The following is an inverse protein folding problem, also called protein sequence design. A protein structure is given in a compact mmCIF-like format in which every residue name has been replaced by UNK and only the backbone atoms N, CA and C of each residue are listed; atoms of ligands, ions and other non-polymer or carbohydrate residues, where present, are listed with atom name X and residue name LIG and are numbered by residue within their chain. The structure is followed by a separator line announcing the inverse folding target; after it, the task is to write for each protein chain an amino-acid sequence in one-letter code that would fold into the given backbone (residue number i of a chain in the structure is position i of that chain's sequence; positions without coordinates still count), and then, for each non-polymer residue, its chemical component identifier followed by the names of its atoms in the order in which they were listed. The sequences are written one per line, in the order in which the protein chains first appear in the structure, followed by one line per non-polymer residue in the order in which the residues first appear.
data_IF_719511659631
#
_entry.id   IF_719511659631
#
_cell.length_a   1.000
_cell.length_b   1.000
_cell.length_c   1.000
_cell.angle_alpha   90.00
_cell.angle_beta   90.00
_cell.angle_gamma   90.00
#
_symmetry.space_group_name_H-M   'P 1'
#
loop_
_entity.id
_entity.type
_entity.pdbx_description
1 polymer ?
#
# COMPACT_ATOMS: atom_id res chain seq x y z
N UNK A 1 4.67 30.82 -64.49
CA UNK A 1 5.44 30.27 -63.14
C UNK A 1 4.34 30.31 -61.76
N UNK A 2 3.56 29.34 -61.72
CA UNK A 2 2.65 29.54 -60.17
C UNK A 2 3.39 28.91 -59.47
N UNK A 3 3.87 29.18 -57.90
CA UNK A 3 4.55 28.97 -57.11
C UNK A 3 3.98 27.49 -56.21
N UNK A 4 4.31 26.29 -56.11
CA UNK A 4 3.65 25.63 -55.03
C UNK A 4 3.40 25.86 -53.91
N UNK A 5 2.05 25.90 -53.29
CA UNK A 5 2.18 25.77 -51.36
C UNK A 5 2.28 24.32 -50.97
N UNK A 6 3.08 24.57 -50.46
CA UNK A 6 3.98 23.01 -49.61
C UNK A 6 2.92 23.29 -48.21
N UNK A 7 1.84 22.14 -47.92
CA UNK A 7 0.67 22.11 -46.88
C UNK A 7 1.34 21.44 -45.73
N UNK A 8 1.91 22.12 -44.57
CA UNK A 8 2.92 21.23 -43.77
C UNK A 8 1.59 20.48 -42.89
N UNK A 9 1.35 19.40 -42.85
CA UNK A 9 0.51 18.52 -41.95
C UNK A 9 0.89 18.92 -40.57
N UNK A 10 0.35 19.40 -39.46
CA UNK A 10 1.11 19.36 -38.24
C UNK A 10 0.27 18.27 -37.64
N UNK A 11 0.92 17.20 -37.50
CA UNK A 11 0.77 15.89 -36.35
C UNK A 11 0.77 16.42 -34.93
N UNK A 12 -0.89 16.71 -34.38
CA UNK A 12 -0.59 16.65 -33.16
C UNK A 12 -0.42 15.21 -32.51
N UNK A 13 0.84 15.16 -31.88
CA UNK A 13 0.77 13.85 -31.26
C UNK A 13 0.10 13.71 -29.84
N UNK A 14 -0.84 14.04 -30.03
CA UNK A 14 -1.85 13.11 -28.54
C UNK A 14 -0.70 12.21 -27.45
N UNK A 15 0.22 13.28 -26.57
CA UNK A 15 0.51 12.27 -25.47
C UNK A 15 -0.26 12.04 -24.38
N UNK A 16 -1.03 11.01 -24.37
CA UNK A 16 -2.21 11.07 -23.28
C UNK A 16 -0.94 10.95 -21.96
N UNK A 17 -1.06 11.76 -21.16
CA UNK A 17 -0.33 11.24 -20.05
C UNK A 17 -1.04 9.74 -19.58
N UNK A 18 0.02 8.70 -19.93
CA UNK A 18 -0.38 7.38 -19.10
C UNK A 18 -0.20 7.71 -17.54
N UNK A 19 -1.63 8.04 -16.81
CA UNK A 19 -1.64 7.17 -15.55
C UNK A 19 -1.39 6.11 -15.40
N UNK A 20 0.18 6.06 -14.75
CA UNK A 20 0.07 4.38 -14.07
C UNK A 20 -0.55 4.46 -12.91
N UNK A 21 -1.48 3.80 -12.98
CA UNK A 21 -2.69 3.68 -11.98
C UNK A 21 -1.50 1.90 -12.14
N UNK A 22 -1.81 1.67 -10.67
CA UNK A 22 -0.84 0.63 -10.00
C UNK A 22 -1.72 -0.82 -10.75
N UNK A 23 -1.49 -1.62 -11.57
CA UNK A 23 -1.37 -2.16 -12.26
C UNK A 23 -2.55 -3.45 -12.12
N UNK A 24 -3.74 -3.78 -12.27
CA UNK A 24 -4.60 -4.70 -12.61
C UNK A 24 -4.58 -4.98 -14.10
N UNK A 25 -3.61 -4.77 -14.95
CA UNK A 25 -3.32 -5.00 -16.08
C UNK A 25 -3.59 -6.50 -16.53
N UNK A 26 -3.34 -6.90 -15.64
CA UNK A 26 -3.32 -8.67 -16.16
C UNK A 26 -5.13 -9.01 -15.90
N UNK A 27 -5.82 -8.48 -15.46
CA UNK A 27 -7.47 -8.42 -15.23
C UNK A 27 -8.29 -7.48 -16.29
N UNK A 28 -8.98 -8.07 -17.25
CA UNK A 28 -9.85 -7.12 -17.79
C UNK A 28 -11.06 -6.78 -17.07
N UNK A 29 -10.55 -5.43 -16.33
CA UNK A 29 -11.30 -4.77 -15.54
C UNK A 29 -12.95 -4.15 -16.56
N UNK A 30 -12.85 -4.43 -17.47
CA UNK A 30 -14.44 -4.01 -17.96
C UNK A 30 -15.03 -5.00 -18.21
N UNK A 31 -15.05 -5.84 -17.89
CA UNK A 31 -15.67 -7.17 -17.71
C UNK A 31 -15.84 -7.67 -16.24
N UNK A 32 -16.85 -7.70 -15.78
CA UNK A 32 -17.45 -8.11 -14.43
C UNK A 32 -18.39 -9.54 -14.75
N UNK A 33 -17.75 -10.48 -14.13
CA UNK A 33 -18.28 -11.75 -14.01
C UNK A 33 -18.76 -12.53 -12.36
N UNK A 34 -20.17 -13.01 -12.81
CA UNK A 34 -20.33 -13.38 -11.42
C UNK A 34 -20.34 -15.12 -11.34
N UNK A 35 -19.64 -15.89 -10.58
CA UNK A 35 -19.36 -17.12 -10.70
C UNK A 35 -19.94 -17.47 -9.15
N UNK A 36 -21.00 -18.49 -9.05
CA UNK A 36 -21.67 -19.39 -7.81
C UNK A 36 -20.64 -20.77 -7.68
N UNK A 37 -19.73 -20.76 -6.81
CA UNK A 37 -19.37 -21.75 -5.76
C UNK A 37 -18.86 -21.76 -4.65
N UNK A 38 -18.16 -23.00 -4.64
CA UNK A 38 -17.89 -23.40 -3.05
C UNK A 38 -16.85 -22.61 -3.05
N UNK A 39 -16.14 -22.40 -1.25
CA UNK A 39 -14.46 -22.19 -1.38
C UNK A 39 -14.02 -23.18 -0.86
N UNK A 40 -12.94 -23.74 -1.41
CA UNK A 40 -11.97 -24.97 -1.70
C UNK A 40 -10.64 -24.29 -0.69
N UNK A 41 -10.33 -23.01 -0.67
CA UNK A 41 -9.25 -22.56 0.27
C UNK A 41 -9.46 -21.06 0.10
N UNK A 42 -8.88 -20.20 1.48
CA UNK A 42 -8.42 -19.15 1.34
C UNK A 42 -7.08 -18.88 1.72
N UNK A 43 -5.85 -18.46 0.81
CA UNK A 43 -5.19 -18.01 1.25
C UNK A 43 -4.95 -16.30 2.42
N UNK A 44 -4.63 -16.17 3.31
CA UNK A 44 -4.82 -15.23 4.21
C UNK A 44 -3.24 -14.58 3.92
N UNK A 45 -2.53 -14.35 3.20
CA UNK A 45 -0.98 -13.65 2.85
C UNK A 45 -1.23 -12.65 2.69
N UNK A 46 0.03 -11.85 2.90
CA UNK A 46 0.34 -10.47 2.17
C UNK A 46 1.43 -11.00 0.90
N UNK A 47 1.42 -9.96 -0.41
CA UNK A 47 0.59 -8.87 -0.36
C UNK A 47 -0.63 -8.88 -0.44
N UNK A 48 -1.35 -9.89 -0.74
CA UNK A 48 -2.87 -9.90 -1.28
C UNK A 48 -3.69 -11.21 -0.82
N UNK A 49 -4.29 -11.37 -0.80
CA UNK A 49 -5.46 -12.58 0.04
C UNK A 49 -5.83 -13.40 -1.44
N UNK A 50 -6.21 -14.81 -1.38
CA UNK A 50 -6.41 -15.70 -2.51
C UNK A 50 -7.50 -16.69 -2.22
N UNK A 51 -8.53 -16.53 -2.50
CA UNK A 51 -9.83 -17.04 -2.23
C UNK A 51 -9.77 -18.36 -3.80
N UNK A 52 -9.78 -19.78 -3.37
CA UNK A 52 -9.95 -20.94 -4.34
C UNK A 52 -11.94 -21.09 -4.42
N UNK A 53 -12.43 -21.30 -5.64
CA UNK A 53 -13.75 -21.77 -5.33
C UNK A 53 -13.45 -22.92 -6.60
N UNK A 54 -14.19 -23.95 -6.41
CA UNK A 54 -15.10 -24.78 -7.30
C UNK A 54 -15.99 -23.98 -8.01
N UNK A 55 -16.03 -24.15 -9.40
CA UNK A 55 -17.15 -23.13 -9.69
C UNK A 55 -17.28 -23.77 -11.65
N UNK A 56 -18.22 -23.24 -11.55
CA UNK A 56 -18.31 -23.55 -13.84
C UNK A 56 -18.46 -22.41 -14.73
N UNK A 57 -17.92 -22.64 -15.43
CA UNK A 57 -18.23 -21.74 -16.80
C UNK A 57 -19.12 -21.55 -17.11
N UNK A 58 -19.31 -20.56 -18.48
CA UNK A 58 -20.79 -20.14 -18.63
C UNK A 58 -21.02 -21.59 -19.43
N UNK A 59 -20.01 -22.02 -20.43
CA UNK A 59 -20.41 -23.96 -20.55
C UNK A 59 -20.54 -25.03 -19.90
N UNK A 60 -20.48 -24.65 -18.88
CA UNK A 60 -21.06 -25.88 -17.59
C UNK A 60 -19.10 -26.57 -17.11
N UNK A 61 -18.08 -26.49 -17.62
CA UNK A 61 -17.24 -26.81 -17.71
C UNK A 61 -16.74 -26.09 -16.40
N UNK A 62 -16.53 -27.67 -15.59
CA UNK A 62 -15.96 -27.18 -13.58
C UNK A 62 -14.21 -26.26 -13.97
N UNK A 63 -13.97 -26.02 -12.75
CA UNK A 63 -12.99 -25.34 -13.00
C UNK A 63 -12.85 -24.80 -11.59
N UNK A 64 -11.18 -24.68 -11.00
CA UNK A 64 -11.11 -23.81 -9.73
C UNK A 64 -10.68 -23.00 -9.92
N UNK A 65 -11.26 -21.66 -9.84
CA UNK A 65 -10.74 -20.19 -9.78
C UNK A 65 -10.14 -19.64 -8.52
N UNK A 66 -9.05 -19.11 -8.44
CA UNK A 66 -7.96 -17.90 -7.92
C UNK A 66 -8.44 -16.69 -8.00
N UNK A 67 -9.08 -16.41 -6.84
CA UNK A 67 -9.74 -14.83 -6.90
C UNK A 67 -9.10 -14.10 -5.81
N UNK A 68 -7.70 -13.03 -6.47
CA UNK A 68 -7.20 -12.06 -5.79
C UNK A 68 -8.18 -11.12 -4.94
N UNK A 69 -7.76 -10.98 -4.25
CA UNK A 69 -8.28 -9.79 -3.12
C UNK A 69 -7.39 -8.98 -2.74
N UNK A 70 -7.91 -7.77 -1.76
CA UNK A 70 -6.84 -7.31 -1.05
C UNK A 70 -6.49 -7.24 0.05
N UNK A 71 -4.94 -7.21 0.14
CA UNK A 71 -4.30 -7.63 1.30
C UNK A 71 -4.98 -7.56 2.92
N UNK A 72 -4.82 -9.09 3.03
CA UNK A 72 -5.32 -9.27 4.55
C UNK A 72 -5.39 -7.94 5.99
N UNK A 73 -4.33 -7.20 5.55
CA UNK A 73 -4.51 -5.84 6.48
C UNK A 73 -5.46 -5.01 6.18
N UNK A 74 -5.62 -4.62 4.84
CA UNK A 74 -7.12 -3.82 4.22
C UNK A 74 -7.99 -4.68 4.65
N UNK A 75 -8.60 -5.88 4.38
CA UNK A 75 -9.57 -6.82 4.69
C UNK A 75 -9.97 -6.44 6.07
N UNK A 76 -8.98 -6.83 7.10
CA UNK A 76 -8.82 -6.81 8.89
C UNK A 76 -9.45 -5.37 9.23
N UNK A 77 -9.10 -4.36 8.15
CA UNK A 77 -9.69 -3.02 8.52
C UNK A 77 -11.17 -2.47 8.53
N UNK A 78 -11.80 -3.27 7.48
CA UNK A 78 -12.90 -3.75 7.20
C UNK A 78 -13.68 -4.88 8.18
N UNK A 79 -13.16 -5.40 9.50
CA UNK A 79 -13.38 -6.24 10.09
C UNK A 79 -13.55 -8.03 9.78
N UNK A 80 -12.70 -7.88 8.35
CA UNK A 80 -12.50 -9.56 7.85
C UNK A 80 -11.43 -10.30 8.81
N UNK A 81 -11.18 -11.35 8.38
CA UNK A 81 -10.45 -12.26 9.06
C UNK A 81 -10.63 -13.74 7.99
N UNK A 82 -9.64 -14.55 7.96
CA UNK A 82 -9.30 -15.73 7.23
C UNK A 82 -10.76 -16.79 7.64
N UNK A 83 -11.55 -16.76 9.09
CA UNK A 83 -12.45 -16.94 9.52
C UNK A 83 -13.82 -17.01 8.24
N UNK A 84 -13.62 -15.42 7.63
CA UNK A 84 -14.45 -14.60 7.15
C UNK A 84 -15.39 -15.67 5.84
N UNK A 85 -14.14 -16.03 4.98
CA UNK A 85 -14.15 -16.86 4.05
C UNK A 85 -13.85 -18.80 4.54
N UNK A 86 -14.69 -19.16 5.35
CA UNK A 86 -14.03 -20.77 5.73
C UNK A 86 -14.13 -21.77 4.53
N UNK A 87 -13.48 -22.42 4.09
CA UNK A 87 -13.73 -23.96 3.73
C UNK A 87 -15.14 -24.49 3.28
N UNK A 88 -15.69 -24.83 2.74
CA UNK A 88 -16.65 -25.60 2.10
C UNK A 88 -18.30 -24.13 2.11
N UNK A 89 -17.77 -23.21 2.17
CA UNK A 89 -18.82 -22.37 1.95
C UNK A 89 -19.63 -21.66 0.57
N UNK A 90 -20.46 -22.18 0.50
CA UNK A 90 -21.43 -21.86 -0.86
C UNK A 90 -21.73 -19.98 -1.04
N UNK A 91 -20.75 -19.32 -2.24
CA UNK A 91 -20.28 -18.11 -2.55
C UNK A 91 -20.81 -17.55 -3.95
N UNK A 92 -21.05 -16.42 -4.15
CA UNK A 92 -21.11 -15.94 -5.40
C UNK A 92 -20.16 -15.11 -5.42
N UNK A 93 -18.94 -15.24 -5.81
CA UNK A 93 -18.10 -14.30 -6.31
C UNK A 93 -18.17 -13.32 -7.77
N UNK A 94 -18.03 -11.80 -7.34
CA UNK A 94 -18.29 -10.98 -8.45
C UNK A 94 -16.48 -10.38 -8.41
N UNK A 95 -16.00 -10.91 -9.64
CA UNK A 95 -14.77 -10.62 -10.44
C UNK A 95 -15.08 -10.14 -11.74
N UNK A 96 -13.07 -9.83 -12.04
CA UNK A 96 -12.99 -9.39 -13.33
C UNK A 96 -11.62 -10.32 -13.73
N UNK A 97 -12.15 -11.41 -15.47
CA UNK A 97 -11.52 -12.17 -14.88
C UNK A 97 -10.17 -12.23 -15.54
N UNK A 98 -9.10 -12.91 -15.56
CA UNK A 98 -7.29 -12.69 -16.22
C UNK A 98 -7.73 -12.33 -17.82
N UNK A 99 -6.84 -11.56 -18.64
CA UNK A 99 -7.13 -11.75 -20.32
C UNK A 99 -5.73 -12.94 -20.08
N UNK A 100 -4.90 -13.51 -19.27
CA UNK A 100 -4.15 -14.84 -19.95
C UNK A 100 -4.57 -15.83 -19.46
N UNK A 101 -5.14 -16.14 -18.25
CA UNK A 101 -5.75 -17.01 -17.42
C UNK A 101 -7.36 -16.53 -17.37
N UNK A 102 -8.30 -16.90 -17.95
CA UNK A 102 -9.62 -15.96 -17.80
C UNK A 102 -10.46 -17.39 -16.42
N UNK A 103 -10.06 -18.57 -17.19
CA UNK A 103 -10.27 -19.80 -16.01
C UNK A 103 -9.85 -20.61 -14.97
N UNK A 104 -8.57 -19.78 -14.41
CA UNK A 104 -8.03 -20.14 -13.49
C UNK A 104 -7.48 -18.75 -12.84
N UNK A 105 -7.73 -17.31 -12.92
CA UNK A 105 -7.29 -16.09 -12.58
C UNK A 105 -8.41 -15.21 -12.58
N UNK A 106 -8.98 -14.55 -11.33
CA UNK A 106 -9.58 -12.88 -11.46
C UNK A 106 -9.47 -12.18 -10.10
N UNK A 107 -9.43 -11.27 -10.83
CA UNK A 107 -9.16 -10.03 -9.32
C UNK A 107 -10.86 -9.97 -9.05
N UNK A 108 -10.75 -9.77 -7.59
CA UNK A 108 -12.11 -9.95 -6.51
C UNK A 108 -12.73 -8.78 -6.33
N UNK A 109 -13.88 -8.29 -6.51
CA UNK A 109 -14.37 -7.38 -6.26
C UNK A 109 -15.30 -7.28 -4.84
N UNK A 110 -15.87 -8.68 -5.11
CA UNK A 110 -16.67 -9.06 -3.90
C UNK A 110 -16.99 -10.21 -3.78
N UNK A 111 -17.19 -11.37 -2.30
CA UNK A 111 -17.62 -12.38 -2.23
C UNK A 111 -18.83 -12.02 -1.40
N UNK A 112 -20.48 -13.08 -1.90
CA UNK A 112 -21.66 -13.01 -1.74
C UNK A 112 -21.73 -13.65 -0.60
N UNK A 113 -22.34 -14.23 0.40
CA UNK A 113 -22.35 -15.41 0.98
C UNK A 113 -23.67 -16.11 0.82
N UNK A 114 -24.46 -17.20 1.41
CA UNK A 114 -25.53 -17.60 1.45
C UNK A 114 -26.55 -16.65 1.71
N UNK A 115 -26.11 -16.51 2.74
CA UNK A 115 -26.88 -15.75 4.26
C UNK A 115 -26.85 -14.05 3.32
N UNK A 116 -26.37 -13.94 2.16
CA UNK A 116 -26.22 -12.44 1.72
C UNK A 116 -25.59 -11.36 2.53
N UNK A 117 -24.39 -12.03 3.52
CA UNK A 117 -23.78 -11.37 3.82
C UNK A 117 -22.25 -10.78 2.69
N UNK A 118 -22.17 -9.62 2.36
CA UNK A 118 -20.42 -9.51 1.35
C UNK A 118 -19.53 -8.49 2.27
N UNK A 119 -18.97 -9.68 1.57
CA UNK A 119 -17.32 -9.30 2.19
C UNK A 119 -16.89 -8.86 0.70
N UNK A 120 -16.15 -7.45 1.00
CA UNK A 120 -15.55 -6.68 -0.53
C UNK A 120 -14.37 -6.98 -0.57
N UNK A 121 -13.45 -7.74 -1.35
CA UNK A 121 -12.57 -7.94 -1.46
C UNK A 121 -11.62 -6.36 -2.02
N UNK A 122 -12.01 -4.97 -2.36
CA UNK A 122 -11.44 -4.28 -2.59
C UNK A 122 -11.50 -2.61 -1.82
N UNK A 123 -10.66 -2.22 -1.22
CA UNK A 123 -10.43 -1.33 -0.37
C UNK A 123 -11.36 0.06 -0.23
N UNK A 124 -11.70 0.42 -1.70
CA UNK A 124 -12.89 1.19 -2.12
C UNK A 124 -14.31 0.94 -2.18
N UNK A 125 -14.53 -0.27 -2.00
CA UNK A 125 -15.84 -0.81 -1.53
C UNK A 125 -15.69 -1.10 0.16
N UNK A 126 -14.89 -1.32 0.82
CA UNK A 126 -14.97 -1.22 2.42
C UNK A 126 -15.50 -0.24 3.25
N UNK A 127 -16.48 -0.96 3.98
CA UNK A 127 -17.14 0.55 4.88
C UNK A 127 -15.93 0.24 6.03
N UNK A 128 -15.56 1.17 6.33
CA UNK A 128 -14.48 1.28 7.89
C UNK A 128 -15.54 1.80 9.03
N UNK A 129 -16.36 1.03 9.95
CA UNK A 129 -16.79 1.74 10.92
C UNK A 129 -16.10 2.83 11.61
N UNK A 130 -16.60 3.97 12.20
CA UNK A 130 -15.68 5.44 12.87
C UNK A 130 -15.82 4.36 14.10
N UNK A 131 -14.53 4.46 15.27
CA UNK A 131 -14.83 4.14 16.59
C UNK A 131 -15.23 5.77 17.19
N UNK A 132 -16.54 5.19 18.07
CA UNK A 132 -16.93 6.20 19.17
C UNK A 132 -15.66 6.44 20.31
N UNK A 133 -14.99 5.94 20.32
CA UNK A 133 -13.49 5.90 21.41
C UNK A 133 -12.91 6.97 21.24
N UNK A 134 -12.35 7.73 21.93
CA UNK A 134 -11.41 8.53 21.64
C UNK A 134 -9.97 8.17 22.49
N UNK A 135 -9.05 8.16 21.85
CA UNK A 135 -7.55 8.36 22.58
C UNK A 135 -7.19 9.39 23.11
N UNK A 136 -6.23 8.86 23.84
CA UNK A 136 -5.57 9.58 24.96
C UNK A 136 -4.06 10.73 24.55
N UNK A 137 -3.78 9.50 24.05
CA UNK A 137 -2.70 9.80 23.61
C UNK A 137 -2.26 9.32 22.23
N UNK A 138 -1.03 9.26 21.52
CA UNK A 138 -1.07 9.11 19.75
C UNK A 138 -0.03 7.50 19.83
N UNK A 139 -0.26 7.36 20.97
CA UNK A 139 0.10 5.38 21.32
C UNK A 139 -1.11 4.77 21.49
N UNK A 140 -1.54 3.67 20.17
CA UNK A 140 -2.11 2.82 20.10
C UNK A 140 -2.46 2.13 18.48
N UNK A 141 -3.57 1.69 17.82
CA UNK A 141 -3.74 1.32 16.84
C UNK A 141 -4.28 2.41 16.35
N UNK A 142 -3.89 2.37 14.58
CA UNK A 142 -4.68 3.70 13.75
C UNK A 142 -4.42 2.77 12.72
N UNK A 143 -5.57 3.28 10.98
CA UNK A 143 -5.50 3.18 10.20
C UNK A 143 -4.99 4.31 9.54
N UNK A 144 -4.46 4.75 8.70
CA UNK A 144 -4.54 5.74 7.33
C UNK A 144 -5.86 5.64 6.40
N UNK A 145 -6.33 7.13 6.63
CA UNK A 145 -7.54 7.31 5.99
C UNK A 145 -7.00 6.89 4.17
N UNK A 146 -8.32 6.51 3.45
CA UNK A 146 -8.05 6.69 1.57
C UNK A 146 -7.47 7.58 0.88
N UNK A 147 -7.55 9.01 1.68
CA UNK A 147 -7.14 9.88 0.99
C UNK A 147 -5.73 10.18 1.54
N UNK A 148 -5.51 10.04 2.73
CA UNK A 148 -3.96 9.47 3.10
C UNK A 148 -3.07 8.93 1.95
N UNK A 149 -3.51 7.32 1.57
CA UNK A 149 -3.09 6.76 0.40
C UNK A 149 -3.21 7.78 -1.03
N UNK A 150 -4.28 8.21 -1.22
CA UNK A 150 -3.98 8.86 -3.12
C UNK A 150 -3.12 10.05 -2.76
N UNK A 151 -2.93 11.16 -1.51
CA UNK A 151 -2.44 12.35 -1.66
C UNK A 151 -0.87 11.86 -1.55
N UNK A 152 -0.16 10.34 -1.01
CA UNK A 152 0.68 10.10 -1.24
C UNK A 152 1.34 9.53 -2.68
N UNK A 153 -0.06 8.89 -2.87
CA UNK A 153 0.70 8.11 -3.93
C UNK A 153 0.51 9.74 -5.54
N UNK A 154 0.12 10.61 -5.50
CA UNK A 154 0.11 11.93 -5.98
C UNK A 154 1.90 12.83 -5.98
N UNK A 155 1.85 12.59 -4.67
CA UNK A 155 2.77 13.58 -3.66
C UNK A 155 4.53 12.71 -5.19
N UNK A 156 4.07 11.32 -4.59
CA UNK A 156 5.41 10.77 -5.08
C UNK A 156 4.87 10.95 -6.96
N UNK A 157 3.96 11.04 -7.38
CA UNK A 157 3.74 10.88 -8.92
C UNK A 157 4.35 12.56 -9.34
N UNK A 158 4.10 13.67 -8.65
CA UNK A 158 4.39 14.78 -8.80
C UNK A 158 5.88 14.93 -8.44
N UNK A 159 6.80 13.98 -7.71
CA UNK A 159 8.00 14.93 -7.00
C UNK A 159 8.92 15.31 -7.71
N UNK A 160 9.37 16.24 -7.31
CA UNK A 160 10.29 17.15 -8.79
C UNK A 160 11.64 16.30 -8.14
N UNK A 161 12.31 15.56 -9.39
CA UNK A 161 13.41 14.82 -9.10
C UNK A 161 14.46 15.36 -10.04
N UNK A 162 15.64 14.76 -9.40
CA UNK A 162 16.86 15.28 -10.09
C UNK A 162 17.46 14.27 -11.37
N UNK A 163 17.96 14.91 -12.47
CA UNK A 163 18.54 14.40 -13.04
C UNK A 163 18.82 12.84 -12.77
N UNK A 164 19.33 12.36 -11.83
CA UNK A 164 19.52 10.61 -11.37
C UNK A 164 18.33 10.37 -10.86
N UNK A 165 17.89 10.90 -10.37
CA UNK A 165 16.02 10.57 -9.60
C UNK A 165 15.24 10.17 -11.10
N UNK A 166 15.44 11.21 -12.34
CA UNK A 166 14.60 10.46 -13.05
C UNK A 166 14.80 9.51 -14.08
N UNK A 167 16.20 9.41 -14.13
CA UNK A 167 17.02 7.86 -14.86
C UNK A 167 16.65 6.72 -14.03
N UNK A 168 16.58 6.71 -12.66
CA UNK A 168 15.94 5.41 -12.11
C UNK A 168 14.31 5.52 -12.22
N UNK A 169 13.45 6.34 -12.16
CA UNK A 169 12.25 6.23 -12.10
C UNK A 169 11.98 5.95 -13.67
N UNK A 170 12.40 6.07 -15.16
CA UNK A 170 12.33 6.07 -16.01
C UNK A 170 12.51 4.11 -16.41
N UNK A 171 13.29 3.51 -15.43
CA UNK A 171 13.84 1.91 -15.66
C UNK A 171 12.88 1.26 -14.36
N UNK A 172 12.36 2.37 -13.49
CA UNK A 172 11.55 1.40 -12.37
C UNK A 172 10.55 0.60 -12.81
N UNK A 173 10.49 -0.96 -12.63
CA UNK A 173 9.78 -1.73 -12.27
C UNK A 173 9.31 -2.64 -11.23
N UNK A 174 7.67 -2.65 -11.11
CA UNK A 174 7.62 -2.86 -9.42
C UNK A 174 8.11 -4.13 -9.40
N UNK A 175 7.94 -5.20 -10.40
CA UNK A 175 9.18 -6.97 -9.77
C UNK A 175 10.43 -6.59 -9.43
N UNK A 176 10.81 -5.43 -9.26
CA UNK A 176 12.33 -5.24 -9.30
C UNK A 176 12.85 -4.60 -7.84
N UNK A 177 11.29 -3.78 -7.60
CA UNK A 177 10.97 -3.38 -6.19
C UNK A 177 11.50 -4.40 -4.79
N UNK A 178 11.77 -3.76 -3.98
CA UNK A 178 11.77 -4.43 -2.60
C UNK A 178 10.53 -5.13 -2.07
N UNK A 179 9.56 -4.43 -2.76
CA UNK A 179 8.23 -5.34 -2.11
C UNK A 179 7.67 -6.44 -2.79
N UNK A 180 8.47 -6.67 -3.60
CA UNK A 180 8.00 -7.84 -4.53
C UNK A 180 9.32 -8.97 -3.99
N UNK A 181 9.89 -8.28 -2.84
CA UNK A 181 11.06 -9.32 -2.47
C UNK A 181 10.36 -9.49 -0.65
N UNK A 182 9.55 -9.05 -0.41
CA UNK A 182 8.53 -9.11 0.57
C UNK A 182 9.52 -8.10 1.86
N UNK A 183 10.22 -6.87 0.73
CA UNK A 183 10.98 -6.08 2.27
C UNK A 183 10.09 -4.34 1.90
N UNK A 184 9.62 -4.30 2.88
CA UNK A 184 8.49 -3.19 3.30
C UNK A 184 9.13 -1.82 2.62
N UNK A 185 8.71 -1.23 1.77
CA UNK A 185 8.68 0.57 1.75
C UNK A 185 8.92 1.17 2.81
N UNK A 186 10.39 2.11 3.06
CA UNK A 186 10.54 3.01 4.02
C UNK A 186 9.07 3.91 3.88
N UNK A 187 9.55 4.63 5.54
CA UNK A 187 8.72 5.89 5.70
C UNK A 187 9.22 6.58 5.02
N UNK A 188 8.51 8.23 4.47
CA UNK A 188 6.87 8.30 4.84
C UNK A 188 5.81 7.14 4.27
N UNK A 189 6.47 6.26 3.09
CA UNK A 189 5.40 5.71 2.30
C UNK A 189 4.37 4.54 2.77
N UNK A 190 5.33 3.99 3.71
CA UNK A 190 4.49 2.84 4.35
C UNK A 190 3.54 3.06 5.14
N UNK A 191 3.69 4.81 5.76
CA UNK A 191 2.78 5.35 6.79
C UNK A 191 1.75 6.11 6.36
N UNK A 192 1.42 5.38 5.13
CA UNK A 192 -0.25 5.93 4.56
C UNK A 192 -0.45 4.21 3.55
N UNK A 193 0.19 3.68 3.60
CA UNK A 193 -0.52 2.70 3.14
C UNK A 193 -1.98 1.78 4.46
N UNK A 194 -3.43 1.78 3.55
CA UNK A 194 -4.40 1.60 4.15
C UNK A 194 -4.25 0.24 5.12
N UNK A 195 -3.37 -0.34 5.94
CA UNK A 195 -2.92 -1.00 6.50
C UNK A 195 -3.15 -0.62 8.52
N UNK A 196 -3.00 -1.51 9.55
CA UNK A 196 -3.30 -1.26 10.95
C UNK A 196 -1.56 -1.00 11.00
N UNK A 197 -1.30 0.22 11.76
CA UNK A 197 -0.39 1.26 11.91
C UNK A 197 -0.47 1.23 13.79
N UNK A 198 0.66 0.93 14.50
CA UNK A 198 0.59 1.20 15.75
C UNK A 198 1.94 1.31 16.58
N UNK A 199 1.47 2.32 17.44
CA UNK A 199 2.77 3.43 17.75
C UNK A 199 2.68 2.36 19.29
N UNK A 200 3.99 2.49 20.06
CA UNK A 200 4.03 1.36 21.15
C UNK A 200 5.18 2.29 21.71
N UNK A 201 4.72 2.78 23.36
CA UNK A 201 5.37 3.46 24.01
C UNK A 201 6.35 2.67 25.17
N UNK A 202 7.77 2.98 25.01
CA UNK A 202 8.64 1.70 26.02
C UNK A 202 8.96 3.21 26.73
N UNK A 203 10.28 3.20 27.94
CA UNK A 203 10.78 4.15 28.64
C UNK A 203 11.91 4.73 27.72
N UNK A 204 12.81 4.15 26.96
CA UNK A 204 13.56 4.71 25.91
C UNK A 204 13.20 4.89 24.72
N UNK A 205 12.63 4.61 23.95
CA UNK A 205 11.57 4.37 22.35
C UNK A 205 10.06 4.37 22.38
N UNK A 206 10.15 4.21 21.00
CA UNK A 206 8.67 4.47 20.66
C UNK A 206 8.48 3.50 19.11
N UNK A 207 8.05 2.12 19.52
CA UNK A 207 7.82 1.22 18.37
C UNK A 207 6.98 1.57 17.71
N UNK A 208 7.13 1.87 15.89
CA UNK A 208 6.41 2.31 14.89
C UNK A 208 5.96 0.89 14.18
N UNK A 209 5.05 0.47 14.25
CA UNK A 209 4.55 -1.38 13.60
C UNK A 209 3.42 -0.90 12.38
N UNK A 210 3.67 -1.91 11.20
CA UNK A 210 2.25 -1.99 10.60
C UNK A 210 2.13 -3.42 10.10
N UNK A 211 1.05 -3.48 9.75
CA UNK A 211 0.47 -5.10 9.24
C UNK A 211 1.61 -4.47 7.54
N UNK A 212 1.55 -4.22 6.96
CA UNK A 212 2.20 -3.57 5.33
C UNK A 212 3.28 -4.54 5.65
N UNK A 213 3.52 -6.20 4.99
CA UNK A 213 4.43 -6.39 4.81
C UNK A 213 5.31 -6.42 5.76
N UNK A 214 5.33 -5.98 7.15
CA UNK A 214 5.55 -6.52 8.35
C UNK A 214 6.42 -5.51 8.91
N UNK A 215 6.27 -3.89 8.38
CA UNK A 215 7.47 -3.32 8.59
C UNK A 215 7.65 -2.54 10.15
N UNK A 216 8.46 -2.61 10.57
CA UNK A 216 8.68 -2.06 11.76
C UNK A 216 9.95 -1.32 12.19
N UNK A 217 9.95 -0.36 13.11
CA UNK A 217 11.00 0.66 13.06
C UNK A 217 11.16 1.11 14.81
N UNK A 218 12.28 1.41 14.98
CA UNK A 218 12.12 1.43 16.63
C UNK A 218 13.16 3.15 16.37
N UNK A 219 12.15 3.82 16.91
CA UNK A 219 12.21 5.58 17.53
C UNK A 219 12.74 5.49 18.43
N UNK A 220 14.17 5.88 18.92
CA UNK A 220 15.21 6.16 20.09
C UNK A 220 14.38 7.47 20.52
N UNK A 221 14.28 7.55 21.86
CA UNK A 221 13.62 8.81 22.68
C UNK A 221 14.72 8.92 24.01
N UNK A 222 15.76 8.45 24.14
CA UNK A 222 16.76 8.83 25.20
C UNK A 222 18.05 9.57 24.44
N UNK A 223 17.89 10.28 23.30
CA UNK A 223 18.86 11.53 22.78
C UNK A 223 20.45 11.40 22.23
N UNK A 224 20.14 9.81 22.17
CA UNK A 224 21.08 9.05 21.19
C UNK A 224 21.54 9.65 20.32
N UNK A 225 22.40 10.03 19.69
CA UNK A 225 23.00 10.18 17.70
C UNK A 225 22.33 9.19 17.27
N UNK A 226 22.43 9.43 15.79
CA UNK A 226 22.62 8.30 14.79
C UNK A 226 23.73 8.08 14.49
N UNK A 227 23.91 6.56 14.43
CA UNK A 227 25.47 6.01 14.00
C UNK A 227 25.97 6.53 13.17
N UNK A 228 27.35 6.17 12.50
CA UNK A 228 27.87 6.44 11.99
C UNK A 228 26.74 6.17 9.99
N UNK A 229 27.27 7.21 9.20
CA UNK A 229 26.36 6.61 8.01
C UNK A 229 26.91 5.15 7.11
N UNK A 230 27.95 4.56 7.12
CA UNK A 230 28.05 3.18 6.66
C UNK A 230 27.18 2.21 7.16
N UNK A 231 26.09 2.16 8.33
CA UNK A 231 25.65 1.62 9.26
C UNK A 231 23.88 1.82 8.08
N UNK A 232 23.86 1.29 7.53
CA UNK A 232 22.26 1.69 6.97
C UNK A 232 20.77 0.24 7.00
N UNK A 233 19.98 0.90 7.43
CA UNK A 233 18.91 0.01 7.57
C UNK A 233 17.69 0.34 6.89
N UNK A 234 16.91 -0.79 6.36
CA UNK A 234 15.85 -0.45 5.62
C UNK A 234 14.42 0.39 5.79
N UNK A 235 14.35 0.57 7.03
CA UNK A 235 13.22 1.61 7.68
C UNK A 235 14.04 2.93 8.37
N UNK A 236 15.68 2.76 7.93
CA UNK A 236 16.45 4.10 8.36
C UNK A 236 17.12 3.77 9.92
N UNK A 237 17.38 4.32 10.64
CA UNK A 237 17.91 4.60 12.03
C UNK A 237 17.21 5.72 12.56
N UNK A 238 15.80 5.74 13.91
CA UNK A 238 15.12 6.66 13.64
C UNK A 238 15.46 7.37 15.47
N UNK A 239 15.68 8.37 15.60
CA UNK A 239 15.97 9.06 16.61
C UNK A 239 14.34 10.14 17.14
N UNK A 240 14.37 10.48 17.93
CA UNK A 240 12.72 11.22 18.22
C UNK A 240 13.07 11.93 19.82
N UNK A 241 11.92 12.85 19.65
CA UNK A 241 11.83 13.82 20.84
C UNK A 241 10.55 14.34 21.08
N UNK A 242 9.73 14.60 22.15
CA UNK A 242 8.69 14.97 22.86
C UNK A 242 8.92 16.71 22.32
N UNK A 243 7.78 17.68 21.41
CA UNK A 243 7.17 19.06 21.68
C UNK A 243 5.77 19.18 22.59
N UNK A 244 5.82 18.85 23.65
CA UNK A 244 4.24 18.92 24.38
C UNK A 244 3.94 17.20 23.93
N UNK A 245 2.93 17.17 23.46
CA UNK A 245 2.17 16.14 23.04
C UNK A 245 2.53 15.95 21.79
N UNK A 246 3.60 16.41 21.14
CA UNK A 246 3.91 16.07 19.42
C UNK A 246 5.15 15.47 19.63
N UNK A 247 4.89 13.92 18.87
CA UNK A 247 6.44 13.07 18.84
C UNK A 247 6.77 13.34 17.31
N UNK A 248 8.24 13.93 17.06
CA UNK A 248 8.93 15.02 16.30
C UNK A 248 9.76 13.29 16.24
N UNK A 249 9.82 13.15 14.64
CA UNK A 249 10.79 11.92 14.51
C UNK A 249 12.15 12.49 13.93
N UNK A 250 13.19 12.48 13.81
CA UNK A 250 14.28 12.31 12.63
C UNK A 250 14.99 11.17 12.39
N UNK A 251 14.72 10.74 10.80
CA UNK A 251 15.34 9.61 10.32
C UNK A 251 16.55 9.92 9.16
N UNK A 252 17.38 9.10 9.51
CA UNK A 252 19.04 8.59 8.42
C UNK A 252 18.71 7.43 8.11
N UNK A 253 20.18 7.34 7.56
CA UNK A 253 20.61 5.61 7.35
C UNK A 253 20.01 4.53 6.89
N UNK A 254 19.03 5.55 5.43
CA UNK A 254 18.32 4.47 5.07
C UNK A 254 19.12 3.29 3.87
N UNK A 255 18.77 2.04 3.84
CA UNK A 255 19.41 1.21 2.52
C UNK A 255 18.35 2.18 1.30
N UNK A 256 18.94 1.96 0.41
CA UNK A 256 18.65 2.35 -1.26
C UNK A 256 16.94 1.68 -1.36
N UNK A 257 16.34 1.93 -1.81
CA UNK A 257 15.00 1.31 -2.25
C UNK A 257 14.16 2.54 -3.11
N UNK A 258 13.22 2.01 -3.83
CA UNK A 258 12.41 2.69 -4.99
C UNK A 258 11.25 3.01 -4.75
N UNK A 259 10.17 3.76 -3.94
CA UNK A 259 8.57 4.23 -3.97
C UNK A 259 7.44 4.51 -5.16
N UNK A 260 7.32 3.84 -5.53
CA UNK A 260 6.31 3.76 -6.47
C UNK A 260 7.25 4.48 -7.86
N UNK A 261 8.53 4.60 -8.32
CA UNK A 261 9.44 4.96 -8.91
C UNK A 261 10.06 6.50 -8.22
N UNK A 262 9.93 6.65 -7.02
CA UNK A 262 11.00 7.48 -6.54
C UNK A 262 12.10 7.13 -5.57
N UNK A 263 13.24 7.04 -6.42
CA UNK A 263 14.07 6.47 -5.22
C UNK A 263 14.48 7.55 -4.29
N UNK A 264 14.95 6.38 -3.06
CA UNK A 264 15.80 7.03 -1.98
C UNK A 264 17.09 6.19 -1.53
N UNK A 265 18.10 6.99 -0.97
CA UNK A 265 19.10 6.17 -0.91
C UNK A 265 20.03 7.15 0.67
N UNK A 266 21.51 6.75 0.49
CA UNK A 266 22.37 7.10 1.85
C UNK A 266 21.45 8.35 1.73
N UNK A 267 21.68 9.34 0.97
CA UNK A 267 21.36 11.01 1.54
C UNK A 267 19.87 10.89 1.82
N UNK A 268 18.92 10.25 2.33
CA UNK A 268 17.67 10.35 2.53
C UNK A 268 17.74 10.70 4.32
N UNK A 269 17.04 11.76 3.83
CA UNK A 269 16.73 12.62 5.51
C UNK A 269 15.21 12.81 5.12
N UNK A 270 14.80 12.18 6.56
CA UNK A 270 13.08 12.33 6.70
C UNK A 270 13.12 12.89 8.10
N UNK A 271 11.98 14.34 8.48
CA UNK A 271 11.32 14.76 9.64
C UNK A 271 9.98 14.22 9.82
N UNK A 272 9.62 13.56 10.52
CA UNK A 272 8.14 13.30 11.26
C UNK A 272 7.72 14.00 12.25
N UNK A 273 6.45 14.15 12.18
CA UNK A 273 5.75 15.17 12.95
C UNK A 273 3.98 14.07 13.63
N UNK A 274 3.77 13.91 14.70
CA UNK A 274 2.72 13.37 15.02
C UNK A 274 1.95 13.55 15.83
N UNK A 275 1.22 14.39 15.33
CA UNK A 275 0.15 15.09 16.84
C UNK A 275 -1.37 14.25 17.07
N UNK A 276 -1.82 14.27 18.06
CA UNK A 276 -3.11 13.97 18.18
C UNK A 276 -4.43 14.76 18.06
N UNK A 277 -4.68 14.75 17.19
CA UNK A 277 -6.55 15.09 17.13
C UNK A 277 -6.85 16.09 18.28
N UNK A 278 -7.99 17.32 18.67
CA UNK A 278 -8.18 17.59 20.11
C UNK A 278 -9.55 16.60 20.27
N UNK A 279 -10.13 15.92 19.61
CA UNK A 279 -11.16 15.24 19.53
C UNK A 279 -10.78 13.93 20.18
N UNK A 280 -9.42 13.18 20.22
CA UNK A 280 -8.82 12.32 20.06
C UNK A 280 -8.98 10.70 19.21
N UNK A 281 -9.69 11.43 18.02
CA UNK A 281 -10.06 10.46 17.01
C UNK A 281 -8.88 10.17 15.70
N UNK A 282 -8.52 11.01 15.65
CA UNK A 282 -7.41 10.73 14.30
C UNK A 282 -5.49 11.23 15.26
N UNK A 283 -4.67 10.79 14.32
CA UNK A 283 -3.61 11.30 14.55
C UNK A 283 -3.44 12.50 12.92
N UNK A 284 -2.88 13.57 12.96
CA UNK A 284 -2.23 14.04 11.99
C UNK A 284 -0.32 13.55 12.11
N UNK A 285 -0.48 13.41 10.82
CA UNK A 285 1.04 12.85 10.24
C UNK A 285 1.33 13.96 9.42
N UNK A 286 2.26 14.44 9.52
CA UNK A 286 3.20 15.15 8.48
C UNK A 286 5.20 14.61 8.76
N UNK A 287 5.29 14.93 7.15
CA UNK A 287 6.53 14.32 6.79
C UNK A 287 7.53 15.50 6.14
N UNK A 288 8.60 15.98 5.99
CA UNK A 288 9.55 16.58 5.26
C UNK A 288 10.58 15.30 4.77
N UNK A 289 10.84 15.17 3.62
CA UNK A 289 11.67 13.68 3.03
C UNK A 289 12.83 14.64 2.23
N UNK A 290 14.06 14.70 2.95
CA UNK A 290 14.72 15.39 1.51
C UNK A 290 15.79 14.50 1.63
N UNK A 291 16.24 14.02 0.02
CA UNK A 291 17.46 13.38 -0.74
C UNK A 291 17.76 14.09 -1.70
N UNK A 292 19.41 14.75 -1.73
CA UNK A 292 19.69 15.18 -2.45
C UNK A 292 20.45 15.12 -3.62
N UNK A 293 20.29 13.76 -3.98
CA UNK A 293 20.78 12.52 -4.69
C UNK A 293 19.38 12.63 -5.38
N UNK A 294 18.72 12.50 -5.19
CA UNK A 294 17.54 12.09 -5.91
C UNK A 294 15.96 13.17 -5.84
N UNK A 295 15.81 13.98 -5.28
CA UNK A 295 14.94 14.77 -5.12
C UNK A 295 15.71 16.34 -5.62
N UNK A 296 14.97 16.69 -6.12
CA UNK A 296 15.34 18.04 -6.66
C UNK A 296 14.83 19.14 -5.41
N UNK A 297 13.57 19.12 -4.61
CA UNK A 297 13.20 19.77 -3.97
C UNK A 297 12.64 19.06 -2.80
N UNK A 298 12.64 19.29 -1.57
CA UNK A 298 12.13 18.46 -0.30
C UNK A 298 10.58 18.07 -0.58
N UNK A 299 10.15 16.58 -0.25
CA UNK A 299 9.08 16.35 -0.42
C UNK A 299 8.36 16.34 0.63
N UNK A 300 7.40 17.00 1.06
CA UNK A 300 6.42 17.36 1.97
C UNK A 300 4.25 16.83 1.78
N UNK A 301 4.44 16.47 3.14
CA UNK A 301 2.83 15.99 2.79
C UNK A 301 2.58 15.74 3.93
N UNK A 302 0.94 15.40 4.20
CA UNK A 302 0.83 15.01 5.44
C UNK A 302 -0.50 14.05 5.35
N UNK A 303 -0.46 13.31 6.39
CA UNK A 303 -1.97 12.02 6.09
C UNK A 303 -2.62 11.97 7.59
N UNK A 304 -3.37 11.80 7.81
CA UNK A 304 -4.50 11.78 8.37
C UNK A 304 -4.64 9.96 9.73
N UNK A 305 -4.51 9.71 10.36
CA UNK A 305 -4.77 8.27 10.84
C UNK A 305 -6.03 8.20 11.67
N UNK A 306 -7.13 7.31 11.43
CA UNK A 306 -8.00 7.17 12.44
C UNK A 306 -8.00 6.29 13.11
N UNK A 307 -8.60 6.49 14.50
CA UNK A 307 -8.19 5.49 15.94
C UNK A 307 -9.64 4.40 15.53
N UNK A 308 -8.29 3.37 15.89
CA UNK A 308 -8.57 1.68 15.56
C UNK A 308 -8.17 0.99 16.71
N UNK A 309 -8.82 1.52 18.31
CA UNK A 309 -8.48 0.42 19.39
C UNK A 309 -8.63 -0.77 19.67
N UNK A 310 -9.79 -1.83 18.25
CA UNK A 310 -10.14 -2.66 17.94
C UNK A 310 -9.18 -3.35 17.23
N UNK A 311 -8.61 -3.13 16.71
CA UNK A 311 -7.11 -3.81 15.91
C UNK A 311 -5.91 -3.83 16.31
N UNK A 312 -5.04 -4.85 16.22
CA UNK A 312 -3.56 -4.87 17.16
C UNK A 312 -2.94 -5.26 15.33
N UNK A 313 -1.05 -5.43 15.20
CA UNK A 313 -1.01 -5.99 14.47
C UNK A 313 -0.85 -7.35 14.29
N UNK A 314 -1.17 -8.34 13.38
CA UNK A 314 -0.95 -9.39 13.00
C UNK A 314 -0.43 -9.86 12.70
N UNK A 315 1.28 -9.64 12.54
CA UNK A 315 2.18 -10.46 12.31
C UNK A 315 2.21 -11.28 10.87
N UNK A 316 0.77 -10.69 9.63
CA UNK A 316 0.73 -11.54 8.21
C UNK A 316 2.28 -12.58 8.20
N UNK A 317 2.44 -13.00 7.48
CA UNK A 317 3.75 -13.45 6.86
C UNK A 317 3.34 -12.74 5.59
N UNK A 318 4.59 -12.59 4.91
CA UNK A 318 4.98 -12.39 3.33
C UNK A 318 5.15 -13.29 2.65
N UNK A 319 4.32 -14.09 1.76
CA UNK A 319 4.77 -14.76 0.85
C UNK A 319 6.05 -14.60 -0.75
N UNK A 320 6.73 -14.74 -0.55
CA UNK A 320 7.39 -14.06 -1.46
C UNK A 320 7.11 -14.56 -3.26
N UNK A 321 6.65 -16.05 -3.36
CA UNK A 321 6.29 -16.21 -4.77
C UNK A 321 4.63 -15.11 -4.61
N UNK A 322 3.54 -15.36 -4.11
CA UNK A 322 2.92 -14.60 -4.21
C UNK A 322 2.77 -12.78 -4.20
N UNK A 323 4.01 -12.68 -3.75
CA UNK A 323 4.69 -10.85 -3.68
C UNK A 323 5.51 -10.97 -5.15
N UNK A 324 6.03 -11.72 -5.66
CA UNK A 324 6.67 -11.67 -6.60
C UNK A 324 5.46 -11.65 -8.02
N UNK A 325 4.64 -12.72 -7.83
CA UNK A 325 3.46 -12.52 -8.64
C UNK A 325 2.82 -11.26 -9.02
N UNK A 326 2.28 -11.10 -7.84
CA UNK A 326 1.32 -9.51 -7.84
C UNK A 326 2.11 -8.62 -8.42
N UNK A 327 3.59 -8.28 -8.04
CA UNK A 327 4.28 -7.58 -8.68
C UNK A 327 4.73 -7.86 -10.00
N UNK A 328 4.63 -8.57 -10.51
CA UNK A 328 4.91 -8.98 -12.05
C UNK A 328 3.84 -8.67 -12.81
N UNK A 329 2.36 -8.89 -12.67
CA UNK A 329 1.17 -8.70 -12.63
C UNK A 329 1.24 -6.94 -13.32
N UNK A 330 2.10 -6.15 -13.01
CA UNK A 330 1.81 -4.66 -13.17
C UNK A 330 3.19 -4.24 -13.74
N UNK A 331 4.07 -5.16 -15.12
CA UNK A 331 4.52 -4.83 -15.98
C UNK A 331 4.04 -4.48 -17.26
#
# INVERSE_FOLDING_TARGET
MKPARASWLLLLLCCGSAVAHHGNSEFDLTVTVRYEGTIVETLWINPHTVTKIETRTATGEPITLEIEGSSPSILRTGGFSAESLPKGERVTAVVSPSRRFPKESAYGYEIIKADGGVIPLVSTKMRRTPTSQAATSIFGAWVPTADSFTRMARALGTASLTDAGRAIKSRYTPVASGQAKCVPVSAPTVMTYPAVLVLERSADRVAIKTDWLGAERTVYTDGRAHPPAQDRYPQGHSTGKFEGDVLVVDTTNFTDQEAQGVPSGAGKHLVERFALAADGKSVSYEFVWRDPEFLADALTGTAELSYRPDLKPAGIACDRESAERFFREFQ
#
